data_IF_572346799836
#
_entry.id   IF_572346799836
#
_cell.length_a   1.000
_cell.length_b   1.000
_cell.length_c   1.000
_cell.angle_alpha   90.00
_cell.angle_beta   90.00
_cell.angle_gamma   90.00
#
_symmetry.space_group_name_H-M   'P 1'
#
loop_
_entity.id
_entity.type
_entity.pdbx_description
1 polymer ?
#
# COMPACT_ATOMS: atom_id res chain seq x y z
N UNK A 1 -0.62 -14.19 -3.47
CA UNK A 1 -1.14 -13.23 -2.33
C UNK A 1 -0.11 -13.18 -1.49
N UNK A 2 -0.23 -11.77 -1.62
CA UNK A 2 0.65 -10.59 -0.40
C UNK A 2 1.05 -11.35 0.84
N UNK A 3 0.17 -11.75 1.92
CA UNK A 3 0.16 -12.26 3.07
C UNK A 3 -1.05 -13.49 2.91
N UNK A 4 -0.34 -14.38 4.00
CA UNK A 4 -1.69 -15.24 4.37
C UNK A 4 -2.63 -15.10 4.95
N UNK A 5 -2.79 -13.68 5.39
CA UNK A 5 -4.31 -13.10 6.43
C UNK A 5 -4.88 -12.43 4.93
N UNK A 6 -4.79 -12.42 3.37
CA UNK A 6 -5.39 -11.68 2.52
C UNK A 6 -6.81 -12.50 2.46
N UNK A 7 -7.30 -11.56 2.69
CA UNK A 7 -8.96 -11.56 2.18
C UNK A 7 -9.47 -10.91 1.15
N UNK A 8 -10.05 -11.39 0.01
CA UNK A 8 -10.82 -10.23 -1.17
C UNK A 8 -11.88 -10.05 -0.43
N UNK A 9 -11.88 -8.53 -0.77
CA UNK A 9 -12.76 -7.90 -0.64
C UNK A 9 -13.75 -6.96 -2.12
N UNK A 10 -13.65 -7.37 -3.26
CA UNK A 10 -13.83 -6.36 -4.07
C UNK A 10 -12.56 -7.05 -5.60
N UNK A 11 -13.38 -7.79 -6.53
CA UNK A 11 -13.15 -8.20 -7.71
C UNK A 11 -13.95 -7.66 -8.78
N UNK A 12 -13.92 -6.61 -9.25
CA UNK A 12 -14.63 -6.66 -10.73
C UNK A 12 -13.78 -5.83 -11.56
N UNK A 13 -13.90 -5.53 -13.10
CA UNK A 13 -13.01 -5.21 -13.85
C UNK A 13 -12.77 -3.62 -13.74
N UNK A 14 -13.10 -2.78 -12.82
CA UNK A 14 -12.41 -1.65 -12.18
C UNK A 14 -11.49 -1.79 -11.12
N UNK A 15 -11.94 -2.35 -10.19
CA UNK A 15 -10.76 -2.40 -9.23
C UNK A 15 -10.48 -3.66 -8.48
N UNK A 16 -9.02 -4.26 -7.86
CA UNK A 16 -9.09 -5.24 -6.94
C UNK A 16 -9.14 -4.80 -5.80
N UNK A 17 -9.38 -5.40 -4.30
CA UNK A 17 -9.35 -4.74 -3.37
C UNK A 17 -9.13 -5.90 -2.42
N UNK A 18 -8.20 -6.15 -1.37
CA UNK A 18 -8.15 -6.70 -0.22
C UNK A 18 -7.89 -5.99 1.26
N UNK A 19 -8.30 -6.69 2.14
CA UNK A 19 -7.74 -6.57 3.66
C UNK A 19 -6.52 -7.40 3.98
N UNK A 20 -5.92 -7.10 4.93
CA UNK A 20 -4.64 -7.85 5.36
C UNK A 20 -4.71 -7.75 7.14
N UNK A 21 -4.60 -8.45 7.79
CA UNK A 21 -4.09 -8.76 9.16
C UNK A 21 -3.04 -8.81 9.41
N UNK A 22 -2.30 -7.37 9.60
CA UNK A 22 -0.82 -7.57 9.50
C UNK A 22 -0.30 -6.13 10.49
N UNK A 23 1.21 -6.37 11.12
CA UNK A 23 1.32 -5.37 11.83
C UNK A 23 1.77 -4.49 10.29
N UNK A 24 1.97 -2.94 9.92
CA UNK A 24 1.83 -2.66 9.03
C UNK A 24 3.74 -1.92 9.29
N UNK A 25 4.77 -3.05 9.21
CA UNK A 25 5.93 -3.01 9.37
C UNK A 25 6.73 -2.20 8.37
N UNK A 26 8.49 -1.93 8.46
CA UNK A 26 9.35 -1.23 7.29
C UNK A 26 8.98 -2.06 5.87
N UNK A 27 9.19 -3.64 5.99
CA UNK A 27 9.63 -4.56 5.23
C UNK A 27 7.84 -4.58 4.08
N UNK A 28 6.71 -4.53 4.80
CA UNK A 28 5.32 -4.43 4.01
C UNK A 28 5.16 -2.69 3.26
N UNK A 29 5.61 -2.07 4.44
CA UNK A 29 5.93 -0.39 3.56
C UNK A 29 6.68 -0.57 2.08
N UNK A 30 7.90 -1.34 2.42
CA UNK A 30 7.97 -1.61 1.00
C UNK A 30 7.79 -2.29 -0.34
N UNK A 31 6.72 -3.27 0.39
CA UNK A 31 6.35 -3.98 -0.60
C UNK A 31 5.21 -2.83 -1.20
N UNK A 32 4.49 -2.24 -0.83
CA UNK A 32 3.08 -1.46 -0.94
C UNK A 32 4.26 -0.63 -1.90
N UNK A 33 5.04 0.54 -1.58
CA UNK A 33 5.73 1.20 -2.25
C UNK A 33 6.42 0.25 -3.81
N UNK A 34 6.91 -0.50 -3.78
CA UNK A 34 7.32 -1.61 -4.85
C UNK A 34 6.34 -1.60 -5.85
N UNK A 35 5.30 -0.92 -5.32
CA UNK A 35 4.20 -1.85 -6.65
C UNK A 35 3.70 0.14 -7.32
N UNK A 36 4.21 0.81 -7.03
CA UNK A 36 4.23 2.95 -7.10
C UNK A 36 3.00 2.88 -7.21
N UNK A 37 2.81 3.64 -8.27
CA UNK A 37 1.35 3.74 -8.59
C UNK A 37 -0.38 2.91 -9.09
N UNK A 38 0.13 1.93 -8.80
CA UNK A 38 -0.71 0.49 -9.28
C UNK A 38 -1.29 0.11 -7.72
N UNK A 39 -0.76 0.58 -6.60
CA UNK A 39 -1.51 0.18 -5.86
C UNK A 39 -1.47 1.60 -4.42
N UNK A 40 -2.91 1.65 -3.88
CA UNK A 40 -3.01 2.65 -3.12
C UNK A 40 -3.43 1.66 -1.50
N UNK A 41 -2.84 1.93 -0.75
CA UNK A 41 -3.52 1.74 0.50
C UNK A 41 -4.72 2.86 1.13
N UNK A 42 -5.98 2.30 1.51
CA UNK A 42 -7.06 3.06 1.57
C UNK A 42 -7.20 3.15 3.64
N UNK A 43 -6.59 2.64 4.45
CA UNK A 43 -6.26 2.57 5.78
C UNK A 43 -5.58 1.56 6.18
N UNK A 44 -5.30 1.84 7.36
CA UNK A 44 -5.49 3.12 8.03
C UNK A 44 -4.72 3.98 7.85
N UNK A 45 -5.35 5.39 8.57
CA UNK A 45 -4.70 6.80 7.90
C UNK A 45 -3.20 6.54 8.20
N UNK A 46 -2.72 6.70 9.51
CA UNK A 46 -1.48 6.35 10.03
C UNK A 46 -0.64 5.85 8.43
N UNK A 47 -1.31 4.85 8.10
CA UNK A 47 -0.49 3.44 7.12
C UNK A 47 -0.31 5.15 5.51
N UNK A 48 -1.32 4.94 5.56
CA UNK A 48 -1.82 6.35 4.42
C UNK A 48 -0.74 7.47 4.49
N UNK A 49 -0.58 8.17 5.26
CA UNK A 49 0.10 9.01 5.19
C UNK A 49 1.58 8.84 5.52
N UNK A 50 2.16 7.41 5.90
CA UNK A 50 3.26 7.44 5.63
C UNK A 50 4.10 7.39 4.70
N UNK A 51 3.04 6.24 3.61
CA UNK A 51 3.20 6.24 2.50
C UNK A 51 3.28 7.13 1.30
N UNK A 52 2.62 8.20 1.73
CA UNK A 52 2.71 9.71 0.95
C UNK A 52 3.74 9.92 1.20
N UNK A 53 3.73 10.52 2.42
CA UNK A 53 5.06 11.30 2.75
C UNK A 53 6.68 10.18 1.98
N UNK A 54 6.33 8.92 1.95
CA UNK A 54 8.07 8.57 1.55
C UNK A 54 8.05 8.65 -0.51
N UNK A 55 6.49 8.42 -0.53
CA UNK A 55 7.00 9.18 -2.06
C UNK A 55 6.78 10.58 -2.27
N UNK A 56 6.65 11.51 -1.62
CA UNK A 56 6.67 12.75 -1.57
C UNK A 56 8.24 12.94 -1.80
N UNK A 57 8.94 12.05 -0.71
CA UNK A 57 10.16 12.68 -0.19
C UNK A 57 11.02 12.09 -1.46
N UNK A 58 10.58 10.87 -2.21
CA UNK A 58 11.42 10.15 -3.05
C UNK A 58 11.17 11.54 -4.47
N UNK A 59 10.06 11.72 -5.04
CA UNK A 59 9.58 12.59 -5.82
C UNK A 59 10.71 14.43 -5.57
N UNK A 60 10.84 14.84 -4.35
CA UNK A 60 11.77 15.75 -4.48
C UNK A 60 13.02 15.65 -4.41
N UNK A 61 13.59 14.40 -4.59
CA UNK A 61 14.92 14.22 -4.64
C UNK A 61 15.23 14.25 -6.34
N UNK A 62 14.17 14.12 -7.21
CA UNK A 62 14.86 14.42 -8.71
C UNK A 62 13.89 15.74 -9.54
N UNK A 63 13.66 16.55 -7.98
CA UNK A 63 13.12 18.31 -7.96
C UNK A 63 14.46 19.08 -8.43
#
# INVERSE_FOLDING_TARGET
PLHSSQKELINNEEEYRIELNIIPNFEFQQQVLLHGDALKVLEPESLVQEIKNRLKNAYERYK
#
